data_IF_837713461325
#
_entry.id   IF_837713461325
#
_cell.length_a   1.000
_cell.length_b   1.000
_cell.length_c   1.000
_cell.angle_alpha   90.00
_cell.angle_beta   90.00
_cell.angle_gamma   90.00
#
_symmetry.space_group_name_H-M   'P 1'
#
loop_
_entity.id
_entity.type
_entity.pdbx_description
1 polymer ?
#
# COMPACT_ATOMS: atom_id res chain seq x y z
N UNK A 1 3.18 -26.70 0.55
CA UNK A 1 2.75 -25.33 0.12
C UNK A 1 3.00 -24.18 1.05
N UNK A 2 3.96 -23.66 1.12
CA UNK A 2 4.58 -23.07 2.17
C UNK A 2 6.14 -22.60 1.60
N UNK A 3 6.05 -21.62 0.27
CA UNK A 3 7.15 -21.16 -0.30
C UNK A 3 7.35 -20.06 0.73
N UNK A 4 7.84 -19.93 1.71
CA UNK A 4 9.22 -19.34 2.05
C UNK A 4 9.79 -19.20 1.35
N UNK A 5 9.91 -18.24 0.41
CA UNK A 5 11.52 -18.18 0.00
C UNK A 5 12.15 -16.90 1.28
N UNK A 6 13.40 -18.09 1.23
CA UNK A 6 14.21 -17.29 1.84
C UNK A 6 14.69 -15.68 1.79
N UNK A 7 14.64 -14.98 1.88
CA UNK A 7 15.08 -13.24 2.22
C UNK A 7 16.33 -13.75 2.27
N UNK A 8 17.11 -14.16 1.14
CA UNK A 8 18.60 -13.79 1.51
C UNK A 8 18.74 -12.41 0.91
N UNK A 9 18.18 -12.09 2.45
CA UNK A 9 19.87 -10.93 2.69
C UNK A 9 20.93 -11.58 2.84
N UNK A 10 21.60 -11.16 1.83
CA UNK A 10 22.94 -11.57 1.57
C UNK A 10 23.49 -9.96 2.32
N UNK A 11 23.93 -10.08 3.55
CA UNK A 11 24.70 -9.72 3.88
C UNK A 11 25.89 -9.75 3.83
N UNK A 12 25.48 -9.94 1.94
CA UNK A 12 27.23 -9.69 1.43
C UNK A 12 28.02 -8.40 1.88
N UNK A 13 28.02 -8.14 2.71
CA UNK A 13 29.47 -7.05 3.35
C UNK A 13 30.20 -7.25 2.02
N UNK A 14 29.88 -6.27 0.81
CA UNK A 14 31.19 -6.40 0.11
C UNK A 14 32.43 -6.48 0.80
N UNK A 15 33.21 -7.78 0.39
CA UNK A 15 34.69 -7.64 0.70
C UNK A 15 35.75 -6.01 0.51
N UNK A 16 35.37 -5.31 0.83
CA UNK A 16 36.07 -4.20 0.58
C UNK A 16 37.74 -4.03 0.26
N UNK A 17 37.78 -4.02 -0.68
CA UNK A 17 39.67 -4.40 -1.03
C UNK A 17 40.20 -2.82 -0.38
N UNK A 18 41.13 -3.73 0.45
CA UNK A 18 42.35 -2.62 0.81
C UNK A 18 43.15 -2.34 -0.13
N UNK A 19 42.88 -0.78 -0.76
CA UNK A 19 44.06 -0.35 -1.74
C UNK A 19 45.49 -0.90 -1.24
N UNK A 20 46.20 -0.96 -2.09
CA UNK A 20 47.79 -0.81 -1.93
C UNK A 20 48.29 -0.22 -0.58
N UNK A 21 47.94 1.17 -1.32
CA UNK A 21 48.18 2.68 0.11
C UNK A 21 48.10 2.01 2.04
N UNK A 22 46.37 1.52 1.39
CA UNK A 22 46.16 1.61 2.84
C UNK A 22 46.65 0.13 3.63
N UNK A 23 47.17 -1.08 3.10
CA UNK A 23 48.07 -1.85 3.50
C UNK A 23 49.41 -1.99 4.05
N UNK A 24 50.04 -1.05 3.03
CA UNK A 24 51.33 -0.65 2.67
C UNK A 24 51.30 0.45 4.45
N UNK A 25 50.44 1.19 4.52
CA UNK A 25 50.52 2.82 5.80
C UNK A 25 49.91 1.68 7.06
N UNK A 26 49.33 0.60 6.92
CA UNK A 26 48.76 -0.37 7.73
C UNK A 26 49.82 -0.93 8.34
N UNK A 27 50.82 -1.32 7.48
CA UNK A 27 52.28 -2.00 8.04
C UNK A 27 52.91 -0.85 8.68
N UNK A 28 52.96 0.51 8.33
CA UNK A 28 53.96 0.98 8.70
C UNK A 28 53.61 1.86 9.67
N UNK A 29 51.99 1.36 11.04
CA UNK A 29 51.38 1.85 11.79
C UNK A 29 50.94 3.38 11.65
N UNK A 30 50.54 3.63 10.45
CA UNK A 30 50.10 5.42 10.38
C UNK A 30 48.62 5.42 11.03
N UNK A 31 48.84 6.18 11.64
CA UNK A 31 47.11 6.52 13.07
C UNK A 31 46.16 6.49 12.02
N UNK A 32 46.31 7.52 11.15
CA UNK A 32 45.19 8.26 10.15
C UNK A 32 44.67 7.10 9.31
N UNK A 33 45.34 6.13 9.13
CA UNK A 33 44.62 5.34 7.88
C UNK A 33 43.72 4.06 9.14
N UNK A 34 44.19 4.05 10.50
CA UNK A 34 43.13 3.68 11.22
C UNK A 34 41.72 4.05 11.98
N UNK A 35 41.90 5.62 12.25
CA UNK A 35 40.76 6.43 12.25
C UNK A 35 40.39 6.65 11.08
N UNK A 36 40.84 6.36 9.48
CA UNK A 36 39.96 6.48 8.32
C UNK A 36 39.22 4.98 7.62
N UNK A 37 39.57 3.75 8.46
CA UNK A 37 38.82 2.46 8.57
C UNK A 37 37.81 2.26 9.42
N UNK A 38 38.05 3.13 10.74
CA UNK A 38 37.19 2.77 11.74
C UNK A 38 36.00 4.30 11.53
N UNK A 39 36.26 5.51 10.88
CA UNK A 39 35.29 6.07 10.42
C UNK A 39 34.57 5.32 9.41
N UNK A 40 35.17 4.95 8.28
CA UNK A 40 34.94 4.24 7.04
C UNK A 40 33.24 3.21 7.60
N UNK A 41 33.59 2.47 8.16
CA UNK A 41 32.04 1.72 8.82
C UNK A 41 31.48 2.42 9.62
N UNK A 42 31.88 3.36 10.43
CA UNK A 42 31.02 4.39 11.21
C UNK A 42 29.76 5.00 10.20
N UNK A 43 30.65 5.81 8.82
CA UNK A 43 29.31 6.57 8.19
C UNK A 43 28.75 5.22 6.89
N UNK A 44 29.35 4.23 6.80
CA UNK A 44 28.60 3.31 5.88
C UNK A 44 27.59 2.57 7.16
N UNK A 45 27.62 2.35 8.27
CA UNK A 45 26.44 2.13 8.97
C UNK A 45 25.62 3.16 9.01
N UNK A 46 25.83 4.81 9.34
CA UNK A 46 24.79 5.52 9.61
C UNK A 46 24.22 6.19 8.22
N UNK A 47 25.05 5.72 6.84
CA UNK A 47 24.39 5.95 5.39
C UNK A 47 23.12 4.75 5.57
N UNK A 48 23.56 3.78 5.79
CA UNK A 48 22.45 2.46 6.15
C UNK A 48 20.84 2.39 6.58
N UNK A 49 21.32 3.15 8.06
CA UNK A 49 20.48 3.71 9.03
C UNK A 49 19.29 5.27 8.42
N UNK A 50 20.30 5.87 7.88
CA UNK A 50 19.84 7.01 6.68
C UNK A 50 18.71 6.93 5.14
N UNK A 51 19.62 5.75 4.84
CA UNK A 51 18.76 5.38 3.72
C UNK A 51 17.04 4.45 4.46
N UNK A 52 17.21 4.13 5.34
CA UNK A 52 16.47 3.20 6.05
C UNK A 52 15.23 3.99 6.31
N UNK A 53 15.46 5.25 7.58
CA UNK A 53 14.64 6.40 7.79
C UNK A 53 14.38 7.06 6.16
N UNK A 54 14.97 7.07 5.61
CA UNK A 54 14.29 8.01 4.08
C UNK A 54 12.87 7.28 3.35
N UNK A 55 13.29 5.80 3.35
CA UNK A 55 12.37 4.72 2.41
C UNK A 55 11.04 4.43 3.64
N UNK A 56 11.55 4.68 5.12
CA UNK A 56 10.04 4.96 5.63
C UNK A 56 9.24 6.33 5.81
N UNK A 57 9.63 7.04 5.63
CA UNK A 57 9.67 9.00 5.29
C UNK A 57 8.78 8.80 4.36
N UNK A 58 9.08 7.88 2.89
CA UNK A 58 8.77 8.09 1.54
C UNK A 58 7.47 7.12 1.75
N UNK A 59 7.41 6.05 2.57
CA UNK A 59 7.00 5.01 2.34
C UNK A 59 5.35 5.88 3.05
N UNK A 60 5.47 5.94 3.81
CA UNK A 60 4.65 7.24 4.91
C UNK A 60 3.60 8.25 4.30
N UNK A 61 4.79 8.94 3.32
CA UNK A 61 4.61 10.29 2.62
C UNK A 61 3.22 9.75 1.67
N UNK A 62 3.88 8.49 0.62
CA UNK A 62 2.81 8.06 -0.48
C UNK A 62 1.70 7.55 0.46
N UNK A 63 1.96 7.02 1.90
CA UNK A 63 0.60 6.62 2.14
C UNK A 63 -0.11 7.91 3.03
N UNK A 64 -0.19 8.39 3.39
CA UNK A 64 -0.78 10.15 3.49
C UNK A 64 -1.25 10.05 2.57
N UNK A 65 -0.78 10.53 1.18
CA UNK A 65 -1.47 11.09 0.42
C UNK A 65 -2.55 10.41 -0.75
N UNK A 66 -2.15 9.17 -1.01
CA UNK A 66 -2.83 7.85 -1.51
C UNK A 66 -4.01 6.58 -0.93
N UNK A 67 -2.95 6.44 0.22
CA UNK A 67 -3.72 5.19 0.68
C UNK A 67 -4.58 5.60 1.62
N UNK A 68 -4.39 6.49 2.33
CA UNK A 68 -5.36 6.92 3.67
C UNK A 68 -6.73 7.76 3.26
N UNK A 69 -6.58 8.31 2.58
CA UNK A 69 -7.57 9.24 1.60
C UNK A 69 -8.80 7.85 1.55
N UNK A 70 -8.32 7.10 0.41
CA UNK A 70 -8.70 6.32 -0.24
C UNK A 70 -9.59 5.25 0.60
N UNK A 71 -9.20 4.44 2.00
CA UNK A 71 -9.32 3.70 2.63
C UNK A 71 -10.64 4.63 3.13
N UNK A 72 -10.24 5.31 3.72
CA UNK A 72 -11.28 6.64 4.72
C UNK A 72 -12.49 6.65 3.98
N UNK A 73 -12.22 6.95 2.66
CA UNK A 73 -13.38 7.41 1.52
C UNK A 73 -14.44 5.60 1.26
N UNK A 74 -13.61 4.51 1.37
CA UNK A 74 -13.97 3.48 1.45
C UNK A 74 -15.05 3.29 2.64
N UNK A 75 -14.66 3.57 3.63
CA UNK A 75 -14.85 3.10 4.67
C UNK A 75 -15.63 4.19 5.04
N UNK A 76 -16.30 5.25 4.27
CA UNK A 76 -17.20 6.57 4.80
C UNK A 76 -18.23 5.75 3.66
N UNK A 77 -18.02 5.16 2.89
CA UNK A 77 -19.13 4.87 1.66
C UNK A 77 -19.78 3.39 2.08
N UNK A 78 -19.02 2.88 3.33
CA UNK A 78 -19.42 1.59 3.75
C UNK A 78 -20.72 1.63 4.87
N UNK A 79 -19.81 2.50 5.42
CA UNK A 79 -20.72 2.93 6.51
C UNK A 79 -22.51 3.64 6.23
N UNK A 80 -22.18 4.38 4.93
CA UNK A 80 -23.30 4.87 4.45
C UNK A 80 -24.42 3.54 3.48
N UNK A 81 -23.53 3.08 2.68
CA UNK A 81 -24.52 1.90 2.58
C UNK A 81 -25.18 1.08 3.92
N UNK A 82 -24.36 0.80 5.14
CA UNK A 82 -25.21 0.17 5.99
C UNK A 82 -26.50 1.05 6.79
N UNK A 83 -25.95 2.21 6.35
CA UNK A 83 -26.93 3.30 7.12
C UNK A 83 -28.07 2.82 6.55
N UNK A 84 -28.21 2.93 4.84
CA UNK A 84 -28.91 2.99 4.11
C UNK A 84 -29.65 1.29 3.90
N UNK A 85 -28.89 0.24 4.28
CA UNK A 85 -29.56 -1.22 4.06
C UNK A 85 -30.46 -1.40 5.53
N UNK A 86 -29.49 -0.79 6.76
CA UNK A 86 -31.02 -1.14 8.07
C UNK A 86 -31.83 -0.03 8.09
N UNK A 87 -32.15 0.98 7.35
CA UNK A 87 -32.86 1.97 7.43
C UNK A 87 -34.11 1.15 6.47
N UNK A 88 -33.44 0.33 5.27
CA UNK A 88 -34.21 -0.61 4.46
C UNK A 88 -35.05 -1.28 5.17
N UNK A 89 -34.37 -2.39 5.72
CA UNK A 89 -34.91 -3.62 6.60
C UNK A 89 -35.88 -2.76 7.38
N UNK A 90 -35.47 -1.72 8.59
CA UNK A 90 -36.17 -1.21 9.37
C UNK A 90 -37.93 -0.87 8.93
N UNK A 91 -37.60 -0.02 7.34
CA UNK A 91 -39.05 0.11 6.50
C UNK A 91 -39.88 -0.83 6.52
N UNK A 92 -39.21 -2.16 6.02
CA UNK A 92 -39.95 -3.28 5.74
C UNK A 92 -40.60 -4.12 6.82
N UNK A 93 -39.65 -4.04 8.28
CA UNK A 93 -39.87 -4.80 9.57
C UNK A 93 -41.79 -4.14 10.09
N UNK A 94 -41.59 -3.04 9.45
CA UNK A 94 -42.76 -2.11 9.81
C UNK A 94 -44.02 -2.48 8.97
N UNK A 95 -43.79 -3.23 7.73
CA UNK A 95 -45.04 -3.70 7.23
C UNK A 95 -44.82 -5.58 6.96
N UNK A 96 -45.02 -6.31 8.13
CA UNK A 96 -44.62 -7.40 7.60
C UNK A 96 -45.72 -8.34 6.80
N UNK A 97 -46.07 -7.89 6.37
CA UNK A 97 -47.05 -8.52 5.04
C UNK A 97 -46.53 -9.06 3.80
N UNK A 98 -45.49 -8.50 3.85
CA UNK A 98 -44.31 -9.34 3.12
C UNK A 98 -43.30 -10.22 3.26
N UNK A 99 -43.65 -11.53 2.83
CA UNK A 99 -43.49 -12.85 2.62
C UNK A 99 -42.05 -12.46 1.92
N UNK A 100 -41.47 -14.11 2.05
CA UNK A 100 -40.30 -14.17 1.07
C UNK A 100 -40.86 -14.56 -0.17
N UNK A 101 -40.46 -13.41 -1.65
CA UNK A 101 -40.59 -13.35 -2.83
C UNK A 101 -39.88 -14.58 -3.48
N UNK A 102 -39.88 -15.80 -4.06
CA UNK A 102 -39.05 -16.67 -5.03
C UNK A 102 -39.82 -16.81 -6.56
N UNK A 103 -39.07 -16.16 -7.32
CA UNK A 103 -39.29 -16.28 -8.38
C UNK A 103 -40.91 -15.86 -8.93
N UNK A 104 -40.89 -15.32 -8.45
CA UNK A 104 -42.74 -14.17 -8.41
C UNK A 104 -43.66 -15.33 -7.55
N UNK A 105 -43.13 -15.64 -6.59
CA UNK A 105 -44.17 -16.13 -6.06
C UNK A 105 -43.88 -16.04 -4.52
N UNK A 106 -45.11 -15.43 -3.36
CA UNK A 106 -44.93 -15.06 -2.32
C UNK A 106 -45.34 -15.97 -1.08
N UNK A 107 -44.31 -16.25 0.00
CA UNK A 107 -44.21 -17.02 0.41
C UNK A 107 -44.51 -16.63 1.74
N UNK A 108 -45.94 -16.81 2.66
CA UNK A 108 -45.86 -16.56 3.99
C UNK A 108 -45.52 -17.46 4.80
N UNK A 109 -45.61 -18.51 5.05
CA UNK A 109 -44.59 -20.00 5.48
C UNK A 109 -42.93 -19.62 5.43
N UNK A 110 -42.68 -19.74 6.57
CA UNK A 110 -41.17 -20.29 6.28
C UNK A 110 -40.86 -21.52 6.04
N UNK A 111 -41.17 -22.45 6.42
CA UNK A 111 -41.55 -23.67 5.34
C UNK A 111 -41.55 -23.57 4.22
N UNK A 112 -42.48 -23.10 3.67
CA UNK A 112 -42.49 -23.28 2.19
C UNK A 112 -41.39 -22.23 1.21
N UNK A 113 -40.85 -21.35 1.94
CA UNK A 113 -39.89 -20.14 1.65
C UNK A 113 -38.62 -21.48 1.80
N UNK A 114 -38.55 -21.75 2.73
CA UNK A 114 -37.04 -22.19 2.63
C UNK A 114 -37.37 -23.49 1.46
N UNK A 115 -38.06 -24.05 1.74
CA UNK A 115 -38.34 -25.64 0.75
C UNK A 115 -38.05 -24.75 -1.29
N UNK A 116 -38.56 -24.04 -1.55
CA UNK A 116 -38.54 -22.96 -2.34
C UNK A 116 -37.26 -22.90 -2.73
N UNK A 117 -36.23 -22.20 -2.13
CA UNK A 117 -35.05 -21.44 -2.06
C UNK A 117 -34.31 -22.89 -2.35
N UNK A 118 -34.62 -24.13 -1.64
CA UNK A 118 -33.43 -25.19 -1.99
C UNK A 118 -33.98 -25.72 -3.21
N UNK A 119 -35.39 -25.57 -3.59
CA UNK A 119 -35.46 -26.40 -5.38
C UNK A 119 -35.10 -25.68 -6.06
N UNK A 120 -34.88 -23.95 -6.14
CA UNK A 120 -34.32 -23.36 -6.53
C UNK A 120 -32.58 -23.73 -6.95
N UNK A 121 -31.55 -23.63 -5.70
CA UNK A 121 -30.68 -24.34 -5.71
C UNK A 121 -30.46 -25.40 -6.50
N UNK A 122 -31.09 -26.43 -6.19
CA UNK A 122 -30.52 -27.29 -7.03
C UNK A 122 -30.84 -27.59 -8.51
N UNK A 123 -32.14 -26.90 -8.55
CA UNK A 123 -32.63 -26.11 -10.46
C UNK A 123 -31.11 -25.56 -11.38
N UNK A 124 -30.69 -24.45 -10.46
CA UNK A 124 -29.46 -23.60 -11.29
C UNK A 124 -28.38 -23.86 -10.44
N UNK A 125 -27.53 -25.18 -10.58
CA UNK A 125 -25.79 -25.07 -9.96
C UNK A 125 -25.46 -24.57 -10.92
N UNK A 126 -25.40 -23.40 -11.23
CA UNK A 126 -24.34 -21.97 -12.37
C UNK A 126 -23.16 -21.66 -11.08
N UNK A 127 -22.53 -21.09 -11.54
CA UNK A 127 -21.76 -20.26 -11.04
C UNK A 127 -21.93 -18.76 -11.33
N UNK A 128 -22.66 -18.64 -12.27
CA UNK A 128 -23.17 -16.88 -12.69
C UNK A 128 -24.57 -16.62 -11.47
N UNK A 129 -24.29 -15.92 -11.29
CA UNK A 129 -25.09 -14.74 -10.71
C UNK A 129 -27.03 -14.79 -11.14
N UNK A 130 -27.60 -15.98 -10.60
CA UNK A 130 -28.88 -15.77 -10.80
C UNK A 130 -29.94 -15.02 -9.69
N UNK A 131 -30.58 -14.03 -10.75
CA UNK A 131 -31.70 -12.96 -9.42
C UNK A 131 -32.84 -14.44 -9.23
N UNK A 132 -32.91 -14.35 -8.30
CA UNK A 132 -34.29 -15.47 -7.10
C UNK A 132 -35.41 -15.11 -6.92
N UNK A 133 -35.36 -13.92 -6.50
CA UNK A 133 -36.21 -13.23 -5.99
C UNK A 133 -35.86 -12.29 -4.70
N UNK A 134 -36.71 -11.69 -4.00
CA UNK A 134 -36.88 -10.61 -2.81
C UNK A 134 -36.87 -10.91 -1.50
N UNK A 135 -36.27 -10.51 -0.44
CA UNK A 135 -36.36 -10.89 0.77
C UNK A 135 -35.98 -9.12 1.87
N UNK A 136 -37.22 -9.32 2.45
CA UNK A 136 -37.19 -7.61 3.54
C UNK A 136 -36.62 -6.86 2.57
N UNK A 137 -37.12 -6.25 1.76
CA UNK A 137 -36.33 -5.00 -0.16
C UNK A 137 -35.13 -5.61 -0.24
N UNK A 138 -34.66 -6.75 0.10
CA UNK A 138 -33.21 -7.26 -0.42
C UNK A 138 -33.37 -7.81 -2.10
N UNK A 139 -32.60 -8.11 -2.61
CA UNK A 139 -32.77 -8.30 -4.14
C UNK A 139 -31.27 -9.71 -3.74
N UNK A 140 -32.37 -11.45 -4.43
CA UNK A 140 -31.62 -12.11 -3.92
C UNK A 140 -31.04 -12.78 -4.91
N UNK A 141 -29.13 -12.52 -5.03
CA UNK A 141 -28.66 -13.30 -6.58
C UNK A 141 -28.42 -14.77 -5.84
N UNK A 142 -28.48 -15.75 -6.76
CA UNK A 142 -27.93 -16.82 -5.99
C UNK A 142 -26.46 -17.32 -7.23
N UNK A 143 -25.59 -17.79 -6.28
CA UNK A 143 -24.60 -18.14 -7.26
C UNK A 143 -23.82 -19.85 -6.97
N UNK A 144 -23.49 -20.53 -7.30
CA UNK A 144 -22.86 -21.77 -7.31
C UNK A 144 -20.99 -21.60 -7.10
N UNK A 145 -20.66 -21.74 -5.72
CA UNK A 145 -19.40 -21.84 -5.41
C UNK A 145 -18.81 -23.59 -5.94
N UNK A 146 -17.90 -23.23 -7.03
CA UNK A 146 -17.51 -24.70 -7.70
C UNK A 146 -16.59 -25.42 -7.04
N UNK A 147 -15.71 -24.50 -6.50
CA UNK A 147 -14.78 -25.12 -5.49
C UNK A 147 -14.95 -25.25 -4.37
N UNK A 148 -16.22 -24.82 -3.37
CA UNK A 148 -15.96 -25.33 -2.02
C UNK A 148 -17.53 -26.40 -2.44
N UNK A 149 -18.18 -26.04 -3.73
CA UNK A 149 -19.42 -26.85 -3.96
C UNK A 149 -20.56 -26.93 -2.73
N UNK A 150 -20.92 -25.41 -2.44
CA UNK A 150 -21.59 -24.26 -1.49
C UNK A 150 -22.45 -23.49 -2.78
N UNK A 151 -23.46 -23.61 -2.04
CA UNK A 151 -24.30 -22.61 -2.82
C UNK A 151 -24.29 -21.25 -2.04
N UNK A 152 -24.43 -20.06 -2.57
CA UNK A 152 -23.81 -18.98 -1.87
C UNK A 152 -24.91 -18.14 -2.58
N UNK A 153 -25.63 -17.27 -1.46
CA UNK A 153 -26.48 -16.52 -1.54
C UNK A 153 -26.07 -15.22 -1.55
N UNK A 154 -26.39 -14.25 -2.36
CA UNK A 154 -25.70 -12.17 -2.40
C UNK A 154 -27.41 -11.61 -2.05
N UNK A 155 -27.27 -11.11 -1.10
CA UNK A 155 -28.56 -10.18 -0.21
C UNK A 155 -27.63 -8.81 -1.46
N UNK A 156 -28.70 -8.24 -2.61
CA UNK A 156 -28.42 -6.57 -3.08
C UNK A 156 -29.25 -5.96 -1.99
N UNK A 157 -28.36 -4.91 -1.40
CA UNK A 157 -29.44 -3.68 -1.21
C UNK A 157 -27.68 -2.36 -1.79
N UNK A 158 -27.68 -1.37 -0.80
CA UNK A 158 -26.94 -0.24 -1.21
C UNK A 158 -25.17 -0.96 -0.78
N UNK A 159 -25.64 -2.32 0.15
CA UNK A 159 -23.97 -3.04 -0.03
C UNK A 159 -24.77 -4.46 -0.32
N UNK A 160 -23.35 -5.81 -0.65
CA UNK A 160 -23.90 -6.73 -0.96
C UNK A 160 -23.14 -7.43 -0.45
N UNK A 161 -24.28 -8.40 0.35
CA UNK A 161 -23.98 -9.61 1.07
C UNK A 161 -24.19 -10.91 0.85
N UNK A 162 -22.76 -11.43 1.25
CA UNK A 162 -23.55 -13.01 1.04
C UNK A 162 -23.25 -13.39 2.17
N UNK A 163 -24.33 -15.13 1.94
CA UNK A 163 -24.19 -16.07 2.40
C UNK A 163 -24.42 -17.30 2.21
N UNK A 164 -23.56 -18.23 2.85
CA UNK A 164 -23.62 -19.83 2.54
C UNK A 164 -24.25 -20.46 3.10
N UNK A 165 -25.01 -21.10 2.07
CA UNK A 165 -26.62 -22.21 2.13
C UNK A 165 -25.95 -23.33 1.94
N UNK A 166 -26.68 -24.30 3.39
CA UNK A 166 -26.43 -25.11 3.02
C UNK A 166 -27.83 -26.07 2.95
N UNK A 167 -27.91 -27.35 3.81
CA UNK A 167 -29.25 -28.15 2.85
C UNK A 167 -30.30 -28.54 3.96
N UNK A 168 -30.24 -27.48 4.78
CA UNK A 168 -30.97 -27.14 5.70
C UNK A 168 -32.37 -26.08 5.55
N UNK A 169 -33.33 -26.37 5.26
CA UNK A 169 -34.96 -26.05 5.02
C UNK A 169 -35.09 -24.37 5.80
N UNK A 170 -34.63 -24.88 7.29
CA UNK A 170 -34.99 -23.62 8.27
C UNK A 170 -33.48 -22.78 8.80
N UNK A 171 -32.44 -23.52 8.43
CA UNK A 171 -31.20 -22.99 8.80
C UNK A 171 -30.65 -22.54 8.38
N UNK A 172 -31.08 -22.32 6.91
CA UNK A 172 -30.91 -20.77 5.49
C UNK A 172 -30.95 -19.50 6.07
N UNK A 173 -32.54 -19.93 6.34
CA UNK A 173 -33.61 -18.87 6.73
C UNK A 173 -32.68 -17.92 7.90
N UNK A 174 -32.46 -18.55 8.62
CA UNK A 174 -32.22 -18.86 10.33
C UNK A 174 -30.38 -17.97 9.78
N UNK A 175 -29.94 -18.18 9.04
CA UNK A 175 -28.78 -17.70 8.45
C UNK A 175 -28.93 -16.42 7.84
N UNK A 176 -29.81 -16.09 6.85
CA UNK A 176 -30.00 -14.69 6.24
C UNK A 176 -30.57 -13.19 6.95
N UNK A 177 -31.38 -14.35 8.36
CA UNK A 177 -32.00 -13.43 8.95
C UNK A 177 -30.84 -12.88 9.91
N UNK A 178 -29.60 -13.99 10.34
CA UNK A 178 -28.64 -13.29 11.14
C UNK A 178 -27.53 -12.66 10.80
N UNK A 179 -27.55 -12.87 9.46
CA UNK A 179 -26.38 -11.24 8.71
C UNK A 179 -27.37 -10.28 8.79
N UNK A 180 -28.60 -10.04 8.14
CA UNK A 180 -29.26 -8.96 8.40
C UNK A 180 -29.62 -8.22 9.46
N UNK A 181 -29.54 -8.94 10.93
CA UNK A 181 -29.61 -8.88 12.17
C UNK A 181 -28.18 -8.60 12.86
N UNK A 182 -27.32 -8.57 12.04
CA UNK A 182 -25.84 -7.90 12.39
C UNK A 182 -25.66 -6.93 11.59
N UNK A 183 -26.34 -6.47 10.48
CA UNK A 183 -26.05 -5.26 10.24
C UNK A 183 -25.84 -4.20 10.85
N UNK A 184 -26.39 -3.97 12.31
CA UNK A 184 -25.73 -2.66 13.46
C UNK A 184 -24.32 -3.06 13.61
N UNK A 185 -23.68 -4.25 14.03
CA UNK A 185 -22.98 -4.37 14.67
C UNK A 185 -21.59 -4.49 13.59
N UNK A 186 -22.04 -5.06 12.61
CA UNK A 186 -21.36 -4.43 11.30
C UNK A 186 -20.84 -2.91 10.92
N UNK A 187 -22.06 -1.87 11.30
CA UNK A 187 -21.58 -0.74 10.92
C UNK A 187 -20.99 0.22 12.05
N UNK A 188 -21.03 -0.63 13.34
CA UNK A 188 -20.07 -0.01 14.47
C UNK A 188 -18.87 -0.76 14.33
N UNK A 189 -18.69 -1.55 13.70
CA UNK A 189 -17.35 -1.85 13.53
C UNK A 189 -17.00 -1.39 12.53
N UNK A 190 -17.50 -0.74 11.52
CA UNK A 190 -17.35 0.15 10.34
C UNK A 190 -16.42 1.68 10.89
N UNK A 191 -17.61 1.97 11.80
CA UNK A 191 -17.34 3.19 12.57
C UNK A 191 -16.25 3.17 13.05
N UNK A 192 -15.40 2.27 14.02
CA UNK A 192 -14.24 2.07 14.74
C UNK A 192 -12.96 2.11 14.06
N UNK A 193 -13.55 1.43 12.49
CA UNK A 193 -12.19 1.10 11.30
C UNK A 193 -11.78 2.34 10.54
N UNK A 194 -12.96 3.36 11.01
CA UNK A 194 -12.71 4.64 10.46
C UNK A 194 -12.08 5.74 11.69
N UNK A 195 -12.47 5.49 12.56
CA UNK A 195 -11.89 6.06 13.66
C UNK A 195 -10.22 5.91 13.73
N UNK A 196 -10.26 4.22 13.70
CA UNK A 196 -8.83 3.89 14.00
C UNK A 196 -7.83 4.57 12.79
N UNK A 197 -8.41 4.40 11.39
CA UNK A 197 -7.88 4.87 10.38
C UNK A 197 -7.14 6.39 10.34
N UNK A 198 -8.44 7.23 10.52
CA UNK A 198 -8.55 8.45 11.32
C UNK A 198 -7.28 8.72 12.40
N UNK A 199 -7.38 8.06 13.51
CA UNK A 199 -5.86 8.14 14.43
C UNK A 199 -4.27 8.18 14.22
N UNK A 200 -4.47 6.54 12.93
CA UNK A 200 -3.13 6.29 12.26
C UNK A 200 -2.52 7.33 11.57
N UNK A 201 -3.86 7.84 10.26
CA UNK A 201 -3.19 8.63 9.51
C UNK A 201 -2.69 10.37 10.15
N UNK A 202 -3.39 10.73 11.33
CA UNK A 202 -2.80 11.97 12.44
C UNK A 202 -1.38 11.54 12.62
N UNK A 203 -1.17 10.02 13.37
CA UNK A 203 0.21 9.61 14.22
C UNK A 203 1.30 9.26 12.96
N UNK A 204 0.79 8.98 11.74
CA UNK A 204 1.74 9.14 10.57
C UNK A 204 2.44 10.36 10.03
N UNK A 205 0.98 11.17 10.04
CA UNK A 205 1.56 12.94 9.59
C UNK A 205 2.51 13.27 10.87
N UNK A 206 2.91 13.06 12.00
CA UNK A 206 2.67 13.64 13.18
C UNK A 206 4.77 12.84 13.12
N UNK A 207 4.79 11.27 12.94
CA UNK A 207 6.12 10.51 12.27
C UNK A 207 7.01 11.06 10.88
N UNK A 208 6.12 11.38 10.11
CA UNK A 208 6.98 11.93 8.79
C UNK A 208 7.49 13.36 9.25
N UNK A 209 7.04 14.04 10.11
CA UNK A 209 7.78 15.37 10.60
C UNK A 209 8.77 15.19 11.48
N UNK A 210 9.22 13.84 12.04
CA UNK A 210 10.25 13.68 12.64
C UNK A 210 11.70 13.87 12.00
N UNK A 211 12.85 14.30 12.55
CA UNK A 211 13.69 14.57 12.14
C UNK A 211 14.38 13.44 12.37
N UNK A 212 15.77 13.19 11.32
CA UNK A 212 16.59 11.95 11.35
C UNK A 212 17.31 12.47 12.62
N UNK A 213 17.59 11.92 13.77
CA UNK A 213 18.18 11.75 15.38
C UNK A 213 20.05 11.82 15.21
N UNK A 214 20.17 11.11 14.17
CA UNK A 214 22.07 11.42 13.70
C UNK A 214 22.42 11.85 12.37
N UNK A 215 21.62 12.83 12.39
CA UNK A 215 21.40 13.78 11.41
C UNK A 215 23.12 13.89 11.30
N UNK A 216 23.13 15.10 12.22
CA UNK A 216 24.44 16.09 12.79
C UNK A 216 25.30 15.09 13.31
N UNK A 217 25.31 13.98 13.66
CA UNK A 217 26.15 12.55 13.82
C UNK A 217 26.91 11.97 12.74
N UNK A 218 26.08 11.96 11.75
CA UNK A 218 26.58 11.20 10.06
C UNK A 218 27.52 12.67 9.65
N UNK A 219 26.58 13.95 9.57
CA UNK A 219 27.44 15.09 9.08
C UNK A 219 28.79 15.42 9.56
N UNK A 220 29.58 15.20 10.93
CA UNK A 220 30.17 15.65 11.44
C UNK A 220 31.13 14.47 11.41
N UNK A 221 31.11 13.18 10.86
CA UNK A 221 31.87 12.11 10.45
C UNK A 221 32.43 12.13 9.53
N UNK A 222 31.21 12.13 8.43
CA UNK A 222 31.45 12.32 6.96
C UNK A 222 32.26 13.98 6.55
N UNK A 223 32.24 14.86 7.36
CA UNK A 223 32.86 15.80 7.08
C UNK A 223 34.19 15.35 7.84
N UNK A 224 34.65 14.35 8.55
CA UNK A 224 35.86 14.04 9.26
C UNK A 224 36.64 13.32 8.23
N UNK A 225 35.86 12.30 7.65
CA UNK A 225 36.24 11.46 6.59
C UNK A 225 36.92 12.47 5.29
N UNK A 226 35.86 13.54 4.99
CA UNK A 226 36.73 14.25 3.84
C UNK A 226 37.66 14.95 3.73
N UNK A 227 37.99 15.12 5.33
CA UNK A 227 39.03 15.93 5.32
C UNK A 227 40.55 15.42 5.79
N UNK A 228 40.35 13.72 6.07
CA UNK A 228 40.91 13.12 6.33
C UNK A 228 41.97 12.13 5.14
N UNK A 229 40.23 11.63 4.46
CA UNK A 229 41.00 11.33 3.12
C UNK A 229 41.81 12.57 2.04
N UNK A 230 41.84 14.05 2.22
CA UNK A 230 42.22 14.89 1.65
C UNK A 230 43.63 15.26 2.11
N UNK A 231 43.69 14.65 3.04
CA UNK A 231 45.04 14.80 4.04
C UNK A 231 46.18 13.58 3.46
N UNK A 232 45.58 12.45 3.04
CA UNK A 232 46.28 11.24 3.06
C UNK A 232 46.38 11.12 1.10
N UNK A 233 45.65 11.65 0.87
CA UNK A 233 45.98 11.95 -0.69
C UNK A 233 46.64 13.26 -1.16
N UNK A 234 46.90 13.96 -0.44
CA UNK A 234 48.20 15.16 -0.50
C UNK A 234 49.36 14.34 0.00
N UNK A 235 49.49 13.75 0.85
CA UNK A 235 50.57 12.95 1.40
C UNK A 235 51.03 11.76 0.20
N UNK A 236 49.95 10.42 -0.60
CA UNK A 236 50.17 10.40 -1.30
C UNK A 236 51.35 10.99 -2.32
N UNK A 237 50.44 11.89 -2.62
CA UNK A 237 51.06 12.93 -4.11
C UNK A 237 52.69 13.37 -3.59
N UNK A 238 52.87 13.77 -2.39
CA UNK A 238 54.42 14.33 -1.81
C UNK A 238 54.96 12.47 -1.85
N UNK A 239 54.67 11.66 -1.00
CA UNK A 239 55.68 10.42 -1.14
C UNK A 239 55.75 9.76 -2.43
N UNK A 240 55.05 10.20 -3.62
CA UNK A 240 55.08 9.59 -4.83
C UNK A 240 56.17 10.28 -5.73
N UNK A 241 57.24 11.30 -4.90
CA UNK A 241 58.11 12.46 -5.42
C UNK A 241 59.28 11.80 -4.97
N UNK A 242 59.34 10.29 -4.29
CA UNK A 242 60.91 9.58 -4.22
C UNK A 242 60.91 8.79 -4.80
N UNK A 243 60.01 8.28 -5.90
CA UNK A 243 60.10 7.19 -6.50
C UNK A 243 59.97 7.22 -7.92
N UNK A 244 60.68 8.16 -8.77
CA UNK A 244 60.60 8.59 -9.85
C UNK A 244 61.60 7.17 -10.50
N UNK A 245 60.75 6.08 -11.45
CA UNK A 245 61.25 5.64 -11.93
C UNK A 245 60.62 4.17 -12.28
N UNK A 246 59.34 3.93 -13.87
CA UNK A 246 59.08 2.92 -14.21
C UNK A 246 57.50 2.50 -13.00
N UNK A 247 56.19 3.15 -13.90
CA UNK A 247 55.80 2.85 -15.15
C UNK A 247 54.71 3.47 -15.34
N UNK A 248 54.74 4.28 -16.36
CA UNK A 248 53.66 4.72 -17.38
C UNK A 248 52.58 4.15 -17.79
N UNK A 249 51.09 3.42 -17.43
CA UNK A 249 50.13 3.65 -18.16
C UNK A 249 48.98 3.12 -17.69
N UNK A 250 47.80 3.71 -17.64
CA UNK A 250 46.28 3.29 -17.43
C UNK A 250 46.11 3.47 -15.77
N UNK A 251 45.32 4.79 -15.33
CA UNK A 251 43.87 4.89 -16.51
C UNK A 251 43.38 6.47 -15.61
N UNK A 252 43.16 6.99 -16.73
CA UNK A 252 42.63 8.66 -17.02
C UNK A 252 41.35 8.20 -17.46
N UNK A 253 40.00 7.20 -16.78
CA UNK A 253 38.76 7.35 -17.20
C UNK A 253 38.29 6.92 -15.76
N UNK A 254 37.42 7.68 -15.01
CA UNK A 254 36.26 7.86 -14.59
C UNK A 254 36.41 9.28 -13.76
N UNK A 255 36.19 10.06 -13.74
CA UNK A 255 36.17 11.36 -13.44
C UNK A 255 35.11 12.31 -14.37
N UNK A 256 34.54 12.08 -15.20
CA UNK A 256 33.41 13.22 -15.93
C UNK A 256 31.85 12.86 -15.89
N UNK A 257 31.05 12.28 -14.67
CA UNK A 257 29.56 12.33 -14.24
C UNK A 257 29.56 12.41 -13.02
N UNK A 258 29.88 14.12 -12.51
CA UNK A 258 29.26 14.75 -11.34
C UNK A 258 27.93 15.00 -11.66
N UNK A 259 27.37 13.76 -10.74
CA UNK A 259 25.86 14.33 -10.69
C UNK A 259 25.70 15.56 -9.74
N UNK A 260 25.61 16.29 -10.32
CA UNK A 260 24.61 18.08 -10.20
C UNK A 260 23.42 17.90 -11.35
N UNK A 261 22.95 16.57 -10.18
CA UNK A 261 21.46 17.02 -10.62
C UNK A 261 20.72 16.92 -9.49
N UNK A 262 20.81 18.75 -8.78
CA UNK A 262 19.56 18.89 -7.62
C UNK A 262 18.40 18.32 -7.99
N UNK A 263 18.30 16.96 -7.51
CA UNK A 263 16.42 16.91 -7.40
C UNK A 263 15.70 17.68 -6.37
N UNK A 264 15.67 19.18 -7.09
CA UNK A 264 14.52 19.58 -6.80
C UNK A 264 13.09 18.64 -6.64
N UNK A 265 12.92 18.64 -5.15
CA UNK A 265 11.77 17.51 -4.83
C UNK A 265 10.05 17.45 -5.97
N UNK A 266 10.20 16.26 -6.65
CA UNK A 266 8.53 16.51 -6.81
C UNK A 266 7.80 17.11 -6.71
N UNK A 267 7.83 17.06 -5.28
CA UNK A 267 6.84 18.74 -4.39
C UNK A 267 6.95 19.53 -5.54
N UNK A 268 8.35 20.25 -5.13
CA UNK A 268 8.47 22.00 -5.75
C UNK A 268 8.12 21.90 -7.20
N UNK A 269 8.60 21.30 -7.76
CA UNK A 269 8.20 20.91 -9.33
C UNK A 269 6.77 20.83 -9.38
N UNK A 270 6.04 20.33 -8.70
CA UNK A 270 4.25 19.98 -8.58
C UNK A 270 3.45 21.45 -8.04
N UNK A 271 4.61 22.01 -7.28
CA UNK A 271 3.81 23.37 -6.38
C UNK A 271 3.79 24.65 -7.60
N UNK A 272 5.12 24.64 -8.36
CA UNK A 272 5.33 25.92 -9.71
C UNK A 272 4.37 25.15 -10.85
N UNK A 273 4.02 23.54 -11.11
CA UNK A 273 3.23 23.30 -11.86
C UNK A 273 1.70 24.42 -11.74
N UNK A 274 1.06 23.52 -9.92
CA UNK A 274 -0.02 24.21 -9.77
C UNK A 274 -0.23 25.87 -9.78
N UNK A 275 0.94 26.36 -9.31
CA UNK A 275 0.77 27.84 -9.48
C UNK A 275 1.09 28.90 -11.00
N UNK A 276 1.41 28.01 -11.66
CA UNK A 276 1.90 28.82 -12.89
C UNK A 276 0.38 28.53 -13.98
N UNK A 277 -0.64 29.23 -13.61
CA UNK A 277 -1.76 29.49 -14.23
C UNK A 277 -1.22 29.86 -16.04
N UNK A 278 -1.34 29.40 -16.77
CA UNK A 278 -0.85 29.27 -18.37
C UNK A 278 -1.11 27.80 -18.80
N UNK A 279 -2.81 27.78 -18.86
CA UNK A 279 -3.33 26.32 -19.73
C UNK A 279 -2.58 27.32 -21.31
N UNK A 280 -2.12 26.18 -22.52
CA UNK A 280 -2.18 26.64 -23.34
C UNK A 280 -3.54 26.45 -24.12
N UNK A 281 -4.97 26.95 -24.08
CA UNK A 281 -6.09 26.71 -24.99
C UNK A 281 -5.72 26.37 -26.64
N UNK A 282 -4.87 25.02 -26.77
CA UNK A 282 -5.11 24.48 -27.97
C UNK A 282 -4.90 23.11 -27.94
N UNK A 283 -6.50 22.44 -27.51
CA UNK A 283 -6.93 21.19 -27.92
C UNK A 283 -8.56 20.98 -28.50
N UNK A 284 -9.10 21.84 -28.34
CA UNK A 284 -10.44 22.10 -28.17
C UNK A 284 -11.04 21.93 -29.47
N UNK A 285 -10.95 21.62 -30.69
CA UNK A 285 -11.50 21.87 -31.93
C UNK A 285 -10.84 20.88 -32.53
N UNK A 286 -12.08 19.13 -32.40
CA UNK A 286 -12.00 18.00 -33.37
C UNK A 286 -13.57 17.89 -32.44
N UNK A 287 -15.00 17.95 -32.95
CA UNK A 287 -15.79 17.14 -32.22
C UNK A 287 -17.40 18.07 -31.99
N UNK A 288 -17.36 19.54 -33.15
CA UNK A 288 -18.85 19.65 -33.57
C UNK A 288 -19.01 20.33 -34.80
N UNK A 289 -18.79 19.36 -35.55
CA UNK A 289 -18.98 19.14 -37.16
C UNK A 289 -19.30 17.89 -37.74
N UNK A 290 -20.49 17.46 -37.22
CA UNK A 290 -21.34 16.09 -37.64
C UNK A 290 -22.71 16.68 -37.23
N UNK A 291 -23.66 17.86 -37.58
CA UNK A 291 -24.75 18.07 -37.17
C UNK A 291 -24.91 19.25 -38.15
N UNK A 292 -24.92 19.33 -39.64
CA UNK A 292 -25.34 20.07 -40.79
C UNK A 292 -24.87 19.04 -42.05
N UNK A 293 -25.13 18.12 -42.15
CA UNK A 293 -25.32 17.47 -44.35
C UNK A 293 -26.00 15.99 -43.96
#
# INVERSE_FOLDING_TARGET
MTSKSPVRSCEDVDETALTYAEVKALATGDERIKEKMDLEVDVAKLKLVRANYLSQKYALEDALLKRFPQEIAREKARIAGYDADIERLAAHDANPSLGMELNGIVYAERKDAGAALLAICKAHPSPEQVEVGTYHGFDLFLSFDALNRAFRLTLKGALSHSVELGDDLFGNLQRIDNVLGALPDRLETAKERLSDLEQQKTAAAEEVKKPFLQEEELNEKCARLAVLDAELNIDKERGESVVALEDSELDSTIEQETDQEEHTSVLSQLQEFAESDSFPARQMRVCVAMEER
#
